data_IF_062771108222
#
_entry.id   IF_062771108222
#
_cell.length_a   1.000
_cell.length_b   1.000
_cell.length_c   1.000
_cell.angle_alpha   90.00
_cell.angle_beta   90.00
_cell.angle_gamma   90.00
#
_symmetry.space_group_name_H-M   'P 1'
#
loop_
_entity.id
_entity.type
_entity.pdbx_description
1 polymer ?
#
# COMPACT_ATOMS: atom_id res chain seq x y z
N UNK A 1 1.15 48.91 17.05
CA UNK A 1 1.22 47.49 16.23
C UNK A 1 2.56 46.58 16.83
N UNK A 2 2.04 45.62 17.57
CA UNK A 2 2.56 44.47 18.32
C UNK A 2 3.75 44.05 17.21
N UNK A 3 4.69 44.19 17.26
CA UNK A 3 5.92 43.57 15.84
C UNK A 3 6.02 42.51 16.20
N UNK A 4 5.32 41.38 15.29
CA UNK A 4 5.15 40.31 15.16
C UNK A 4 7.09 39.51 14.78
N UNK A 5 7.46 39.05 15.70
CA UNK A 5 9.05 38.69 14.83
C UNK A 5 8.53 36.94 14.53
N UNK A 6 8.73 36.59 13.14
CA UNK A 6 8.24 35.16 12.79
C UNK A 6 9.79 34.44 13.55
N UNK A 7 10.29 33.11 14.32
CA UNK A 7 11.39 32.65 14.42
C UNK A 7 10.88 31.10 13.76
N UNK A 8 11.44 31.36 12.80
CA UNK A 8 11.41 29.60 11.36
C UNK A 8 11.50 29.98 10.53
N UNK A 9 11.96 28.76 9.55
CA UNK A 9 12.46 28.60 8.64
C UNK A 9 11.15 28.60 7.80
N UNK A 10 10.46 29.16 6.87
CA UNK A 10 8.96 29.17 5.98
C UNK A 10 9.34 27.89 4.95
N UNK A 11 7.93 27.22 5.77
CA UNK A 11 7.77 26.20 4.84
C UNK A 11 7.48 26.67 3.19
N UNK A 12 8.35 26.04 2.56
CA UNK A 12 8.07 26.79 0.99
C UNK A 12 7.16 25.64 0.05
N UNK A 13 6.93 24.63 0.60
CA UNK A 13 6.22 23.80 -0.07
C UNK A 13 4.64 23.40 0.36
N UNK A 14 4.11 23.62 1.69
CA UNK A 14 2.73 24.17 2.13
C UNK A 14 2.06 25.59 2.47
N UNK A 15 1.20 25.27 1.92
CA UNK A 15 0.35 26.05 1.44
C UNK A 15 -1.53 26.14 1.83
N UNK A 16 -1.52 25.47 2.48
CA UNK A 16 -3.28 25.32 3.05
C UNK A 16 -3.15 24.99 4.51
N UNK A 17 -4.33 25.03 5.18
CA UNK A 17 -4.78 24.66 6.58
C UNK A 17 -3.90 23.08 6.77
N UNK A 18 -4.48 22.90 8.23
CA UNK A 18 -4.53 21.81 8.76
C UNK A 18 -5.96 21.11 8.49
N UNK A 19 -6.22 19.67 8.52
CA UNK A 19 -6.88 19.22 8.81
C UNK A 19 -7.79 19.28 9.40
N UNK A 20 -7.28 19.40 10.93
CA UNK A 20 -7.85 19.26 11.96
C UNK A 20 -8.45 20.25 12.39
N UNK A 21 -8.04 21.69 11.92
CA UNK A 21 -8.15 23.20 11.93
C UNK A 21 -9.75 23.05 11.30
N UNK A 22 -9.74 22.65 9.50
CA UNK A 22 -10.88 22.39 8.94
C UNK A 22 -11.90 21.90 9.49
N UNK A 23 -11.74 20.34 10.03
CA UNK A 23 -12.97 19.82 10.74
C UNK A 23 -13.74 20.21 11.71
N UNK A 24 -12.64 20.88 12.78
CA UNK A 24 -13.32 21.59 14.04
C UNK A 24 -14.01 22.91 13.31
N UNK A 25 -14.08 23.63 12.27
CA UNK A 25 -14.75 24.21 12.38
C UNK A 25 -16.30 24.20 10.99
N UNK A 26 -16.04 22.69 10.91
CA UNK A 26 -17.39 22.10 9.88
C UNK A 26 -18.71 21.75 11.09
N UNK A 27 -19.42 21.58 11.02
CA UNK A 27 -20.72 20.68 11.74
C UNK A 27 -20.35 19.02 11.20
N UNK A 28 -20.31 18.66 11.91
CA UNK A 28 -19.79 16.46 11.95
C UNK A 28 -19.12 16.73 11.14
N UNK A 29 -18.08 17.76 11.62
CA UNK A 29 -16.15 17.14 11.38
C UNK A 29 -15.63 17.52 10.12
N UNK A 30 -17.22 17.99 8.81
CA UNK A 30 -17.11 17.75 7.37
C UNK A 30 -17.31 16.62 7.25
N UNK A 31 -17.78 16.02 7.64
CA UNK A 31 -18.12 14.19 6.70
C UNK A 31 -18.88 14.74 5.15
N UNK A 32 -18.41 14.04 4.10
CA UNK A 32 -19.14 14.14 2.85
C UNK A 32 -18.33 15.56 2.20
N UNK A 33 -17.88 16.25 2.80
CA UNK A 33 -16.94 17.40 1.92
C UNK A 33 -16.01 17.03 1.59
N UNK A 34 -15.43 17.32 0.13
CA UNK A 34 -14.46 17.37 -0.63
C UNK A 34 -13.11 18.23 -0.10
N UNK A 35 -11.96 17.48 0.52
CA UNK A 35 -10.63 18.28 0.88
C UNK A 35 -9.55 17.88 -0.80
N UNK A 36 -9.13 18.69 -1.34
CA UNK A 36 -8.05 18.67 -1.06
C UNK A 36 -6.25 18.96 -0.54
N UNK A 37 -5.49 18.14 -1.37
CA UNK A 37 -4.09 18.94 -0.76
C UNK A 37 -3.07 19.08 -1.55
N UNK A 38 -2.74 20.61 -1.89
CA UNK A 38 -2.47 21.48 -2.33
C UNK A 38 -1.13 21.27 -3.27
N UNK A 39 -0.16 20.17 -2.63
CA UNK A 39 0.89 19.69 -2.93
C UNK A 39 0.87 18.50 -4.17
N UNK A 40 -0.47 17.90 -4.04
CA UNK A 40 -0.50 17.29 -4.85
C UNK A 40 -1.77 17.50 -6.32
N UNK A 41 -2.25 18.81 -5.70
CA UNK A 41 -2.87 19.29 -6.48
C UNK A 41 -2.19 20.12 -8.49
N UNK A 42 -0.83 20.73 -7.37
CA UNK A 42 0.33 21.39 -8.10
C UNK A 42 1.18 20.40 -8.55
N UNK A 43 1.38 19.28 -8.13
CA UNK A 43 1.94 17.89 -8.82
C UNK A 43 1.38 17.32 -9.83
N UNK A 44 0.00 17.27 -9.92
CA UNK A 44 -0.57 16.67 -10.95
C UNK A 44 -1.20 16.90 -11.26
N UNK A 45 -1.74 17.40 -12.76
CA UNK A 45 -2.66 17.37 -13.53
C UNK A 45 -4.30 16.91 -13.30
N UNK A 46 -3.88 15.54 -12.97
CA UNK A 46 -5.64 14.56 -12.98
C UNK A 46 -6.13 14.87 -11.31
N UNK A 47 -7.31 14.35 -11.16
CA UNK A 47 -7.93 15.25 -10.23
C UNK A 47 -8.14 14.36 -9.14
N UNK A 48 -7.19 14.66 -7.88
CA UNK A 48 -6.85 14.08 -6.72
C UNK A 48 -7.50 14.61 -5.78
N UNK A 49 -8.44 14.16 -4.96
CA UNK A 49 -8.89 14.59 -3.92
C UNK A 49 -9.18 13.60 -2.57
N UNK A 50 -9.59 13.88 -1.87
CA UNK A 50 -10.35 13.11 -0.38
C UNK A 50 -11.64 13.85 -0.14
N UNK A 51 -12.82 12.32 -0.39
CA UNK A 51 -13.80 12.66 0.21
C UNK A 51 -14.42 12.07 1.70
N UNK A 52 -14.51 13.51 2.61
CA UNK A 52 -13.90 12.81 4.28
C UNK A 52 -15.61 11.76 4.62
N UNK A 53 -14.95 10.77 5.27
CA UNK A 53 -16.20 9.55 5.71
C UNK A 53 -16.21 9.84 7.34
N UNK A 54 -15.14 9.90 7.82
CA UNK A 54 -14.42 10.25 9.73
C UNK A 54 -12.99 10.43 9.74
N UNK A 55 -13.62 11.69 10.79
CA UNK A 55 -12.25 12.51 11.17
C UNK A 55 -12.07 12.33 12.99
N UNK A 56 -11.43 11.73 13.39
CA UNK A 56 -11.14 11.69 15.01
C UNK A 56 -9.87 12.39 15.55
N UNK A 57 -9.96 13.51 16.36
CA UNK A 57 -8.83 14.29 16.52
C UNK A 57 -7.83 13.05 17.59
N UNK A 58 -7.17 13.36 17.37
CA UNK A 58 -6.20 13.10 18.51
C UNK A 58 -6.22 13.39 20.00
N UNK A 59 -6.79 12.34 20.87
CA UNK A 59 -6.62 13.43 22.33
C UNK A 59 -5.28 13.53 22.83
N UNK A 60 -4.69 12.54 22.66
CA UNK A 60 -3.41 12.55 23.56
C UNK A 60 -2.65 13.94 22.60
N UNK A 61 -2.65 14.49 21.52
CA UNK A 61 -1.95 15.26 21.24
C UNK A 61 -2.46 16.89 21.70
N UNK A 62 -1.43 17.25 22.58
CA UNK A 62 -1.94 18.75 22.97
C UNK A 62 -1.87 19.96 22.21
N UNK A 63 -1.20 19.65 20.88
CA UNK A 63 -1.30 21.12 19.85
C UNK A 63 -2.85 20.49 19.30
N UNK A 64 -3.15 19.51 19.19
CA UNK A 64 -4.67 19.80 18.66
C UNK A 64 -4.46 19.90 17.32
N UNK A 65 -3.03 19.46 16.58
CA UNK A 65 -3.12 19.47 15.09
C UNK A 65 -3.20 18.20 14.43
N UNK A 66 -2.78 16.76 15.39
CA UNK A 66 -2.97 15.68 14.74
C UNK A 66 -4.14 15.66 14.82
N UNK A 67 -4.91 14.64 13.70
CA UNK A 67 -6.12 14.01 13.51
C UNK A 67 -5.84 11.98 12.78
N UNK A 68 -6.80 11.38 13.33
CA UNK A 68 -6.74 10.09 12.54
C UNK A 68 -8.25 10.94 11.54
N UNK A 69 -7.76 10.31 10.11
CA UNK A 69 -9.01 10.67 9.24
C UNK A 69 -8.91 9.54 8.19
N UNK A 70 -10.22 8.86 7.85
CA UNK A 70 -10.53 7.94 6.76
C UNK A 70 -11.63 8.90 6.13
N UNK A 71 -11.21 8.72 4.80
CA UNK A 71 -11.55 9.44 3.56
C UNK A 71 -11.71 8.40 2.08
N UNK A 72 -12.54 8.45 1.85
CA UNK A 72 -12.57 8.16 0.13
C UNK A 72 -11.64 8.86 -0.53
N UNK A 73 -10.11 8.10 -1.11
CA UNK A 73 -9.45 9.11 -2.02
C UNK A 73 -9.60 8.39 -3.47
N UNK A 74 -9.34 9.61 -3.85
CA UNK A 74 -9.15 9.56 -5.49
C UNK A 74 -7.77 10.28 -5.55
N UNK A 75 -6.94 9.43 -6.25
CA UNK A 75 -5.40 10.17 -6.73
C UNK A 75 -5.21 9.41 -8.04
N UNK A 76 -5.05 10.63 -8.76
CA UNK A 76 -5.16 10.63 -9.88
C UNK A 76 -5.79 9.96 -11.01
N UNK A 77 -7.42 10.68 -10.96
CA UNK A 77 -8.40 9.68 -11.34
C UNK A 77 -8.64 8.69 -10.67
N UNK A 78 -7.92 7.72 -10.03
CA UNK A 78 -8.60 6.27 -9.68
C UNK A 78 -8.84 6.77 -8.35
N UNK A 79 -10.26 5.77 -7.59
CA UNK A 79 -10.41 5.67 -6.70
C UNK A 79 -9.95 4.45 -5.79
N UNK A 80 -9.29 4.68 -4.75
CA UNK A 80 -9.07 3.77 -3.97
C UNK A 80 -10.29 3.32 -2.78
N UNK A 81 -11.07 3.72 -2.55
CA UNK A 81 -12.33 3.62 -1.81
C UNK A 81 -11.82 4.22 -0.23
N UNK A 82 -12.40 3.72 0.85
CA UNK A 82 -12.35 4.48 2.16
C UNK A 82 -10.56 3.83 2.53
N UNK A 83 -9.52 5.20 2.37
CA UNK A 83 -8.52 4.92 3.22
C UNK A 83 -8.22 6.02 4.42
N UNK A 84 -7.25 5.19 5.20
CA UNK A 84 -6.81 6.43 6.06
C UNK A 84 -6.22 7.67 5.30
N UNK A 85 -6.12 8.44 5.92
CA UNK A 85 -5.79 10.01 4.95
C UNK A 85 -3.71 10.03 5.07
N UNK A 86 -3.51 9.93 4.37
CA UNK A 86 -1.52 10.39 4.77
C UNK A 86 -1.05 11.51 5.52
N UNK A 87 -0.59 11.69 6.42
CA UNK A 87 0.06 13.03 6.22
C UNK A 87 -1.00 14.36 6.92
N UNK A 88 -1.62 13.83 8.03
CA UNK A 88 -2.45 14.31 8.43
C UNK A 88 -2.27 16.05 9.22
N UNK A 89 -1.03 15.86 9.49
CA UNK A 89 -0.48 16.89 10.16
C UNK A 89 0.10 17.31 9.50
N UNK A 90 -0.01 17.55 8.06
CA UNK A 90 0.79 18.34 7.65
C UNK A 90 0.14 19.86 7.20
N UNK A 91 0.61 20.94 7.32
CA UNK A 91 -0.46 22.00 6.53
C UNK A 91 -0.53 22.52 5.18
N UNK A 92 -1.50 21.49 4.53
CA UNK A 92 -1.42 21.26 2.94
C UNK A 92 -3.05 21.40 2.00
N UNK A 93 -3.97 21.64 3.58
CA UNK A 93 -5.51 21.10 2.94
C UNK A 93 -5.53 21.84 2.84
N UNK A 94 -7.15 22.10 1.54
CA UNK A 94 -7.90 23.05 1.26
C UNK A 94 -9.27 22.79 1.67
N UNK A 95 -9.87 23.05 1.75
CA UNK A 95 -11.66 22.91 1.65
C UNK A 95 -12.12 23.18 0.74
N UNK A 96 -13.23 22.03 -0.20
CA UNK A 96 -13.15 23.01 -1.68
C UNK A 96 -14.77 23.25 -1.10
N UNK A 97 -15.12 24.40 -2.17
CA UNK A 97 -16.69 24.26 -1.88
C UNK A 97 -17.46 23.31 -2.60
N UNK A 98 -18.56 23.41 -2.72
CA UNK A 98 -19.62 22.35 -2.98
C UNK A 98 -19.61 22.05 -4.49
N UNK A 99 -19.46 23.26 -4.80
CA UNK A 99 -19.66 23.26 -6.41
C UNK A 99 -18.38 22.81 -7.39
N UNK A 100 -17.15 23.25 -6.84
CA UNK A 100 -16.09 22.88 -6.87
C UNK A 100 -15.69 20.97 -6.58
N UNK A 101 -15.87 20.80 -5.35
CA UNK A 101 -15.89 19.32 -4.98
C UNK A 101 -16.90 18.59 -6.08
N UNK A 102 -17.70 18.55 -6.47
CA UNK A 102 -19.14 18.25 -7.33
C UNK A 102 -18.41 18.32 -9.01
N UNK A 103 -17.84 18.82 -9.39
CA UNK A 103 -16.97 19.13 -10.75
C UNK A 103 -16.15 18.52 -10.36
N UNK A 104 -15.39 18.22 -9.42
CA UNK A 104 -14.20 17.41 -9.73
C UNK A 104 -14.81 15.92 -9.39
N UNK A 105 -15.77 15.57 -8.98
CA UNK A 105 -16.12 14.06 -8.54
C UNK A 105 -16.76 13.80 -10.12
N UNK A 106 -17.53 14.75 -10.66
CA UNK A 106 -17.85 14.45 -12.08
C UNK A 106 -16.95 14.24 -13.42
N UNK A 107 -15.57 14.73 -12.79
CA UNK A 107 -14.47 14.53 -13.69
C UNK A 107 -13.55 13.57 -13.34
N UNK A 108 -13.81 13.03 -12.44
CA UNK A 108 -13.17 11.89 -11.61
C UNK A 108 -14.23 10.40 -12.33
N UNK A 109 -15.25 10.72 -12.53
CA UNK A 109 -16.37 9.62 -13.15
C UNK A 109 -16.03 9.23 -14.92
N UNK A 110 -15.43 10.54 -15.02
CA UNK A 110 -14.96 10.03 -16.39
C UNK A 110 -13.52 10.07 -16.39
N UNK A 111 -13.69 8.80 -16.84
CA UNK A 111 -12.44 7.80 -16.72
C UNK A 111 -11.38 8.29 -18.13
N UNK A 112 -11.85 9.51 -18.34
CA UNK A 112 -10.81 10.23 -19.52
C UNK A 112 -9.88 11.05 -19.04
N UNK A 113 -9.72 11.45 -17.71
CA UNK A 113 -8.43 12.44 -16.96
C UNK A 113 -7.56 11.20 -15.80
N UNK A 114 -7.74 9.92 -16.15
CA UNK A 114 -6.82 8.90 -15.39
C UNK A 114 -5.26 9.28 -15.26
N UNK A 115 -4.79 8.80 -14.55
CA UNK A 115 -3.58 8.44 -15.20
C UNK A 115 -3.37 7.77 -15.67
N UNK A 116 -2.50 7.65 -16.79
CA UNK A 116 -1.90 5.99 -17.50
C UNK A 116 -1.13 5.50 -16.25
N UNK A 117 -1.91 4.07 -16.91
CA UNK A 117 -0.91 2.91 -16.04
C UNK A 117 0.66 2.49 -16.76
N UNK A 118 1.64 2.76 -15.99
CA UNK A 118 2.89 2.60 -16.16
C UNK A 118 3.43 1.15 -16.44
N UNK A 119 3.50 0.66 -17.83
CA UNK A 119 4.02 -0.70 -17.94
C UNK A 119 5.78 -0.83 -17.79
N UNK A 120 5.83 -1.55 -16.62
CA UNK A 120 7.53 -1.87 -16.34
C UNK A 120 7.74 -3.83 -16.31
N UNK A 121 8.79 -3.65 -16.69
CA UNK A 121 9.32 -4.87 -17.03
C UNK A 121 9.90 -5.31 -15.42
N UNK A 122 9.51 -6.41 -15.14
CA UNK A 122 9.93 -7.37 -14.51
C UNK A 122 11.24 -7.91 -13.88
N UNK A 123 12.06 -7.68 -14.96
CA UNK A 123 13.22 -8.49 -15.46
C UNK A 123 14.46 -7.43 -14.98
N UNK A 124 15.33 -7.94 -14.53
CA UNK A 124 16.53 -7.10 -14.68
C UNK A 124 18.11 -8.00 -14.86
N UNK A 125 19.08 -7.58 -15.49
CA UNK A 125 20.36 -8.25 -15.70
C UNK A 125 20.64 -8.31 -14.56
N UNK A 126 21.40 -9.63 -14.09
CA UNK A 126 22.14 -9.98 -12.73
C UNK A 126 23.34 -9.26 -12.91
N UNK A 127 23.77 -8.74 -11.83
CA UNK A 127 24.55 -7.68 -11.53
C UNK A 127 26.00 -8.89 -11.81
N UNK A 128 27.38 -8.33 -12.20
CA UNK A 128 28.24 -9.43 -13.12
C UNK A 128 29.07 -10.16 -12.02
N UNK A 129 29.28 -9.67 -10.66
CA UNK A 129 29.94 -10.02 -10.00
C UNK A 129 28.93 -11.67 -9.27
N UNK A 130 27.91 -11.60 -9.00
CA UNK A 130 27.01 -12.31 -8.37
C UNK A 130 26.51 -13.05 -9.62
N UNK A 131 26.35 -13.16 -11.07
CA UNK A 131 26.67 -14.04 -12.00
C UNK A 131 27.96 -15.00 -11.97
N UNK A 132 29.32 -14.30 -12.15
CA UNK A 132 30.50 -14.87 -11.86
C UNK A 132 30.40 -16.21 -10.72
N UNK A 133 29.93 -15.29 -9.87
CA UNK A 133 30.58 -16.32 -8.26
C UNK A 133 29.03 -17.43 -7.95
N UNK A 134 27.69 -17.29 -8.72
CA UNK A 134 26.72 -18.37 -9.08
C UNK A 134 27.44 -19.49 -10.14
N UNK A 135 27.67 -19.03 -11.07
CA UNK A 135 28.57 -19.81 -12.16
C UNK A 135 29.61 -20.71 -11.36
N UNK A 136 30.79 -19.93 -10.99
CA UNK A 136 32.01 -20.81 -10.25
C UNK A 136 31.48 -22.01 -8.99
N UNK A 137 30.11 -21.48 -8.56
CA UNK A 137 29.37 -22.27 -7.30
C UNK A 137 28.66 -23.51 -7.75
N UNK A 138 28.64 -23.44 -9.62
CA UNK A 138 28.13 -24.22 -10.18
C UNK A 138 26.44 -24.41 -9.55
N UNK A 139 25.50 -22.96 -9.20
CA UNK A 139 24.15 -23.03 -8.41
C UNK A 139 23.58 -23.13 -10.08
N UNK A 140 23.64 -22.10 -11.05
CA UNK A 140 22.84 -22.34 -12.47
C UNK A 140 23.25 -23.33 -12.82
N UNK A 141 21.78 -23.68 -13.30
CA UNK A 141 21.42 -25.13 -14.24
C UNK A 141 21.95 -24.71 -15.66
N UNK A 142 22.46 -25.29 -16.01
CA UNK A 142 23.21 -25.62 -17.66
C UNK A 142 22.27 -25.14 -18.26
N UNK A 143 21.00 -25.20 -18.55
CA UNK A 143 20.22 -24.98 -19.92
C UNK A 143 19.63 -23.63 -19.63
N UNK A 144 20.11 -22.68 -18.36
CA UNK A 144 20.04 -21.36 -18.12
C UNK A 144 21.00 -21.18 -18.96
N UNK A 145 22.99 -21.36 -18.89
CA UNK A 145 23.88 -20.64 -19.16
C UNK A 145 23.85 -21.12 -20.24
N UNK A 146 23.13 -22.07 -21.17
CA UNK A 146 22.88 -22.42 -22.57
C UNK A 146 22.18 -21.37 -23.27
N UNK A 147 21.21 -21.11 -22.39
CA UNK A 147 19.76 -20.08 -22.96
C UNK A 147 20.74 -18.57 -22.66
N UNK A 148 21.24 -18.17 -21.53
CA UNK A 148 21.98 -16.95 -21.39
C UNK A 148 22.99 -16.66 -22.75
N UNK A 149 24.36 -17.60 -23.04
CA UNK A 149 25.27 -18.26 -24.08
C UNK A 149 24.44 -17.25 -25.78
N UNK A 150 23.45 -17.81 -25.92
CA UNK A 150 22.66 -17.94 -26.68
C UNK A 150 22.19 -16.20 -27.45
N UNK A 151 21.52 -15.67 -25.88
CA UNK A 151 21.36 -14.32 -26.18
C UNK A 151 22.00 -13.32 -26.12
N UNK A 152 23.53 -14.09 -26.55
CA UNK A 152 24.43 -12.56 -26.10
C UNK A 152 25.13 -12.19 -27.74
N UNK A 153 25.18 -11.39 -27.65
CA UNK A 153 25.48 -10.73 -29.55
C UNK A 153 27.08 -10.93 -29.49
N UNK A 154 27.71 -11.10 -30.11
CA UNK A 154 29.04 -11.51 -30.34
C UNK A 154 29.68 -10.57 -30.69
N UNK A 155 29.38 -9.32 -30.59
CA UNK A 155 30.04 -8.21 -30.61
C UNK A 155 30.16 -7.56 -29.11
N UNK A 156 29.29 -8.05 -27.80
CA UNK A 156 29.49 -7.50 -26.73
C UNK A 156 31.18 -7.34 -25.87
N UNK A 157 30.89 -6.47 -25.29
CA UNK A 157 32.06 -6.25 -24.30
C UNK A 157 32.55 -7.50 -23.06
N UNK A 158 33.85 -7.14 -23.13
CA UNK A 158 33.80 -8.90 -21.60
C UNK A 158 32.92 -8.90 -20.63
N UNK A 159 33.22 -7.63 -19.88
CA UNK A 159 31.79 -7.53 -18.95
C UNK A 159 30.59 -7.63 -19.05
N UNK A 160 30.08 -7.12 -20.24
CA UNK A 160 28.92 -7.21 -20.75
C UNK A 160 28.53 -8.83 -21.45
N UNK A 161 29.56 -10.00 -21.57
CA UNK A 161 28.93 -10.81 -21.96
C UNK A 161 28.78 -11.90 -20.35
N UNK A 162 29.57 -11.02 -19.79
CA UNK A 162 29.45 -11.98 -18.26
C UNK A 162 28.50 -11.70 -17.19
N UNK A 163 27.60 -10.56 -17.85
CA UNK A 163 26.65 -10.02 -17.23
C UNK A 163 25.28 -10.07 -17.99
N UNK A 164 25.25 -9.87 -19.18
CA UNK A 164 24.28 -9.95 -20.39
C UNK A 164 23.13 -11.34 -20.27
N UNK A 165 23.59 -11.94 -20.07
CA UNK A 165 23.08 -13.40 -20.34
C UNK A 165 22.14 -13.68 -19.25
N UNK A 166 22.00 -13.50 -18.02
CA UNK A 166 21.42 -13.75 -16.53
C UNK A 166 20.27 -12.80 -16.60
N UNK A 167 19.34 -13.23 -15.93
CA UNK A 167 18.03 -12.15 -15.88
C UNK A 167 17.85 -13.11 -13.97
N UNK A 168 17.11 -11.68 -13.77
CA UNK A 168 16.52 -11.86 -12.22
C UNK A 168 15.55 -11.52 -12.29
N UNK A 169 14.42 -12.37 -11.80
CA UNK A 169 12.80 -11.24 -11.37
C UNK A 169 13.20 -10.23 -10.24
N UNK A 170 12.58 -9.10 -10.80
CA UNK A 170 12.79 -8.12 -9.94
C UNK A 170 11.41 -8.29 -9.22
N UNK A 171 10.79 -8.00 -8.07
CA UNK A 171 9.76 -7.91 -7.01
C UNK A 171 9.76 -6.06 -7.18
N UNK A 172 8.24 -6.02 -7.89
CA UNK A 172 8.39 -4.11 -7.42
C UNK A 172 8.01 -3.80 -6.39
N UNK A 173 7.93 -3.01 -5.76
CA UNK A 173 7.26 -2.61 -4.88
C UNK A 173 5.21 -2.35 -4.36
N UNK A 174 5.05 -3.14 -3.69
CA UNK A 174 3.95 -2.72 -3.94
C UNK A 174 3.29 -1.02 -3.36
N UNK A 175 3.40 -0.31 -4.01
CA UNK A 175 2.61 0.89 -4.50
C UNK A 175 1.25 1.14 -5.10
N UNK A 176 -0.18 1.24 -4.52
CA UNK A 176 -1.15 1.31 -5.42
C UNK A 176 -0.96 2.62 -5.97
N UNK A 177 -0.04 4.23 -5.80
CA UNK A 177 -0.50 5.33 -6.57
C UNK A 177 0.68 5.50 -7.08
N UNK A 178 1.68 4.41 -7.49
CA UNK A 178 2.57 4.64 -8.69
C UNK A 178 1.83 4.07 -10.07
N UNK A 179 1.21 3.18 -9.97
CA UNK A 179 0.25 2.85 -11.33
C UNK A 179 1.36 2.23 -11.75
N UNK A 180 2.20 0.86 -11.45
CA UNK A 180 3.10 0.24 -12.37
C UNK A 180 2.21 -1.02 -12.24
N UNK A 181 2.19 -1.13 -13.80
CA UNK A 181 1.57 -2.60 -14.40
C UNK A 181 2.99 -3.36 -14.79
N UNK A 182 2.97 -4.92 -14.14
CA UNK A 182 4.14 -5.29 -14.31
C UNK A 182 3.91 -6.27 -15.87
N UNK A 183 4.75 -5.89 -16.89
CA UNK A 183 4.71 -6.70 -17.74
C UNK A 183 5.50 -8.04 -17.92
N UNK A 184 4.62 -9.16 -18.67
CA UNK A 184 5.17 -10.40 -18.19
C UNK A 184 6.31 -10.71 -19.28
N UNK A 185 7.06 -11.66 -18.36
CA UNK A 185 8.60 -11.49 -20.00
C UNK A 185 8.81 -12.09 -20.68
N UNK A 186 8.96 -11.63 -21.88
CA UNK A 186 9.10 -13.07 -22.79
C UNK A 186 9.80 -14.48 -22.70
N UNK A 187 8.76 -15.43 -23.38
CA UNK A 187 9.59 -16.48 -23.11
C UNK A 187 11.06 -16.76 -23.59
N UNK A 188 11.88 -16.33 -24.32
CA UNK A 188 13.30 -16.11 -24.16
C UNK A 188 14.17 -15.30 -22.76
N UNK A 189 13.37 -14.44 -22.25
CA UNK A 189 13.72 -13.76 -20.60
C UNK A 189 13.56 -15.03 -19.30
N UNK A 190 12.29 -15.50 -20.01
CA UNK A 190 11.66 -16.68 -18.77
C UNK A 190 13.07 -17.75 -18.71
N UNK A 191 13.33 -17.86 -19.85
CA UNK A 191 14.53 -19.34 -19.61
C UNK A 191 15.69 -18.85 -19.30
N UNK A 192 15.94 -17.05 -19.13
CA UNK A 192 17.15 -16.87 -18.80
C UNK A 192 17.33 -16.34 -17.52
N UNK A 193 15.92 -16.28 -16.26
CA UNK A 193 16.13 -16.23 -15.32
C UNK A 193 16.38 -17.03 -14.44
N UNK A 194 17.22 -16.81 -13.10
CA UNK A 194 17.81 -17.63 -12.02
C UNK A 194 17.03 -16.75 -10.53
N UNK A 195 16.80 -17.61 -9.96
CA UNK A 195 15.99 -19.03 -9.79
C UNK A 195 15.38 -18.71 -10.99
N UNK A 196 14.41 -20.27 -11.16
CA UNK A 196 13.74 -20.51 -12.20
C UNK A 196 12.08 -19.51 -12.14
N UNK A 197 11.55 -19.05 -13.26
CA UNK A 197 10.74 -18.17 -13.01
C UNK A 197 9.14 -18.87 -12.76
N UNK A 198 9.16 -20.36 -12.71
CA UNK A 198 7.95 -20.83 -12.17
C UNK A 198 8.40 -21.01 -10.76
N UNK A 199 9.04 -21.13 -10.41
CA UNK A 199 9.55 -21.25 -8.45
C UNK A 199 8.90 -20.41 -7.59
N UNK A 200 9.58 -18.83 -8.38
CA UNK A 200 9.08 -18.00 -8.11
C UNK A 200 7.98 -17.48 -8.13
N UNK A 201 6.67 -17.95 -9.31
CA UNK A 201 5.54 -17.62 -9.51
C UNK A 201 4.87 -18.27 -8.79
N UNK A 202 4.32 -18.11 -7.62
CA UNK A 202 3.34 -18.83 -6.78
C UNK A 202 2.17 -18.60 -6.86
N UNK A 203 1.32 -19.76 -7.85
CA UNK A 203 0.04 -19.52 -7.89
C UNK A 203 -0.20 -18.49 -8.94
N UNK A 204 -1.12 -18.92 -10.20
CA UNK A 204 -2.02 -18.39 -11.29
C UNK A 204 -3.28 -17.73 -10.35
N UNK A 205 -3.41 -16.03 -9.84
CA UNK A 205 -4.07 -15.49 -9.85
C UNK A 205 -4.53 -15.32 -11.57
N UNK A 206 -5.88 -14.67 -11.46
CA UNK A 206 -6.23 -14.67 -13.36
C UNK A 206 -5.61 -13.56 -13.63
N UNK A 207 -4.81 -13.10 -13.95
CA UNK A 207 -4.10 -11.90 -14.30
C UNK A 207 -2.79 -12.12 -13.66
N UNK A 208 -1.66 -12.41 -14.37
CA UNK A 208 -0.35 -12.76 -13.52
C UNK A 208 0.49 -11.57 -13.65
N UNK A 209 0.90 -11.54 -11.86
CA UNK A 209 2.39 -11.77 -11.61
C UNK A 209 2.24 -10.92 -10.29
N UNK A 210 3.12 -11.45 -9.35
CA UNK A 210 3.41 -11.57 -7.97
C UNK A 210 2.85 -10.29 -7.48
N UNK A 211 1.58 -9.90 -6.67
CA UNK A 211 1.09 -9.58 -5.35
C UNK A 211 1.33 -10.52 -4.20
N UNK A 212 2.79 -10.54 -3.36
CA UNK A 212 2.99 -10.82 -2.32
C UNK A 212 1.36 -10.81 -1.08
N UNK A 213 0.46 -11.02 -1.72
CA UNK A 213 -0.78 -10.34 -0.85
C UNK A 213 -0.82 -12.01 0.44
N UNK A 214 -0.52 -12.75 -0.32
CA UNK A 214 -0.96 -14.40 0.57
C UNK A 214 -0.10 -14.93 1.80
N UNK A 215 1.61 -13.69 1.44
CA UNK A 215 2.59 -13.88 2.63
C UNK A 215 2.11 -13.12 4.02
N UNK A 216 0.65 -12.51 3.84
CA UNK A 216 0.02 -11.97 5.10
C UNK A 216 -0.90 -12.90 5.76
N UNK A 217 -1.43 -13.99 4.95
CA UNK A 217 -2.20 -14.63 5.71
C UNK A 217 -2.11 -16.18 5.72
N UNK A 218 -0.18 -16.45 5.82
CA UNK A 218 0.37 -17.53 5.86
C UNK A 218 1.28 -17.66 7.22
N UNK A 219 1.66 -16.29 7.58
CA UNK A 219 2.70 -15.76 8.27
C UNK A 219 2.40 -16.06 10.13
N UNK A 220 2.95 -17.43 9.97
CA UNK A 220 2.63 -18.22 11.73
C UNK A 220 3.74 -17.39 12.51
N UNK A 221 4.34 -16.81 11.97
CA UNK A 221 5.14 -15.64 12.63
C UNK A 221 5.38 -14.48 12.52
N UNK A 222 5.60 -13.71 13.65
CA UNK A 222 5.24 -12.16 13.60
C UNK A 222 5.91 -11.60 14.86
N UNK A 223 6.36 -10.42 14.40
CA UNK A 223 7.42 -9.79 15.13
C UNK A 223 6.84 -8.63 15.98
N UNK A 224 6.45 -8.81 17.26
CA UNK A 224 6.37 -7.80 18.09
C UNK A 224 7.42 -7.06 19.03
N UNK A 225 7.08 -5.55 19.35
CA UNK A 225 8.01 -5.11 19.92
C UNK A 225 7.22 -4.51 21.09
N UNK A 226 8.06 -5.13 22.48
CA UNK A 226 7.23 -5.19 23.68
C UNK A 226 7.58 -3.71 24.23
N UNK A 227 6.73 -3.38 25.16
CA UNK A 227 6.64 -2.09 25.80
C UNK A 227 8.00 -1.96 27.21
N UNK A 228 8.44 -3.26 27.04
CA UNK A 228 8.97 -3.53 28.33
C UNK A 228 10.68 -3.59 27.71
N UNK A 229 10.80 -3.93 26.67
CA UNK A 229 12.32 -3.96 26.06
C UNK A 229 12.05 -3.75 24.42
N UNK A 230 11.91 -2.22 24.78
CA UNK A 230 11.95 -1.59 22.84
C UNK A 230 12.79 -1.45 22.29
N UNK A 231 13.88 -2.35 22.50
CA UNK A 231 14.94 -2.20 21.92
C UNK A 231 14.91 -3.95 21.53
N UNK A 232 14.07 -4.82 21.36
CA UNK A 232 14.44 -5.99 20.92
C UNK A 232 13.45 -6.22 20.26
N UNK A 233 13.33 -7.61 18.81
CA UNK A 233 11.73 -7.80 18.36
C UNK A 233 11.36 -9.26 19.05
N UNK A 234 10.51 -9.17 19.61
CA UNK A 234 10.12 -10.28 19.61
C UNK A 234 9.58 -11.46 18.61
N UNK A 235 10.01 -12.69 18.19
CA UNK A 235 9.16 -13.54 17.68
C UNK A 235 8.54 -14.12 17.75
N UNK A 236 7.64 -13.85 17.92
CA UNK A 236 6.12 -14.80 17.83
C UNK A 236 5.67 -16.23 16.89
N UNK A 237 5.71 -17.02 17.30
CA UNK A 237 5.42 -18.29 16.53
C UNK A 237 4.17 -18.80 16.61
N UNK A 238 3.07 -18.37 16.13
CA UNK A 238 1.77 -19.16 16.47
C UNK A 238 1.55 -20.44 15.91
N UNK A 239 1.54 -21.32 16.87
CA UNK A 239 0.98 -22.76 16.26
C UNK A 239 -0.39 -22.84 15.09
N UNK A 240 0.60 -23.92 14.50
CA UNK A 240 -0.56 -24.06 13.36
C UNK A 240 -1.82 -24.46 13.57
N UNK A 241 -2.77 -23.77 13.94
CA UNK A 241 -4.55 -24.01 14.28
C UNK A 241 -4.88 -22.73 13.52
N UNK A 242 -5.99 -22.46 12.43
CA UNK A 242 -6.84 -21.74 12.33
C UNK A 242 -7.41 -20.70 13.37
N UNK A 243 -6.84 -20.21 14.08
CA UNK A 243 -7.54 -19.31 15.18
C UNK A 243 -8.35 -18.19 14.67
N UNK A 244 -8.76 -17.91 13.61
CA UNK A 244 -9.64 -16.86 13.00
C UNK A 244 -11.00 -17.46 13.18
N UNK A 245 -10.88 -19.25 13.13
CA UNK A 245 -12.22 -19.36 13.51
C UNK A 245 -13.12 -19.55 14.23
N UNK A 246 -12.59 -19.48 15.14
CA UNK A 246 -12.68 -19.78 17.01
C UNK A 246 -13.38 -18.05 17.01
N UNK A 247 -12.58 -17.12 16.82
CA UNK A 247 -13.22 -15.73 17.25
C UNK A 247 -14.48 -15.16 16.51
N UNK A 248 -14.68 -16.03 15.68
CA UNK A 248 -15.86 -15.82 14.49
C UNK A 248 -17.15 -16.63 15.15
N UNK A 249 -16.85 -17.31 16.03
CA UNK A 249 -18.13 -18.22 16.59
C UNK A 249 -18.93 -17.31 17.28
N UNK A 250 -19.72 -16.94 16.58
CA UNK A 250 -21.31 -16.00 17.36
C UNK A 250 -21.53 -17.52 18.71
N UNK A 251 -21.31 -16.65 20.02
CA UNK A 251 -21.79 -17.03 21.15
C UNK A 251 -23.06 -17.70 21.15
N UNK A 252 -23.43 -19.07 21.35
CA UNK A 252 -24.82 -19.35 21.74
C UNK A 252 -25.85 -18.83 22.16
N UNK A 253 -27.39 -18.39 21.88
CA UNK A 253 -27.90 -17.55 22.71
C UNK A 253 -27.97 -17.99 24.21
N UNK A 254 -28.57 -17.37 24.85
CA UNK A 254 -28.52 -17.93 26.10
C UNK A 254 -29.76 -18.53 26.71
N UNK A 255 -29.74 -19.29 27.16
CA UNK A 255 -30.76 -20.42 27.32
C UNK A 255 -32.64 -19.48 27.52
N UNK A 256 -33.08 -20.03 27.11
CA UNK A 256 -34.98 -18.78 27.15
C UNK A 256 -35.16 -19.02 28.40
N UNK A 257 -35.49 -18.08 29.62
CA UNK A 257 -36.02 -18.46 30.89
C UNK A 257 -37.76 -18.95 30.41
N UNK A 258 -37.94 -20.48 30.62
CA UNK A 258 -39.09 -20.75 30.82
C UNK A 258 -40.16 -20.53 31.93
N UNK A 259 -41.04 -19.69 31.77
CA UNK A 259 -41.85 -19.07 32.17
C UNK A 259 -42.63 -20.37 32.70
N UNK A 260 -42.56 -20.16 34.12
CA UNK A 260 -43.06 -21.35 34.66
C UNK A 260 -44.38 -20.44 35.54
N UNK A 261 -45.80 -21.20 34.27
CA UNK A 261 -47.11 -20.63 34.94
C UNK A 261 -47.38 -22.08 35.57
N UNK A 262 -47.33 -22.01 37.19
CA UNK A 262 -48.27 -22.73 38.08
C UNK A 262 -48.49 -22.34 39.17
N UNK A 263 -48.99 -21.56 39.58
CA UNK A 263 -50.44 -21.19 40.40
C UNK A 263 -51.19 -22.59 40.62
N UNK A 264 -51.00 -23.42 41.54
CA UNK A 264 -52.00 -24.12 42.78
C UNK A 264 -51.50 -24.90 43.66
N UNK A 265 -51.93 -25.07 44.98
CA UNK A 265 -52.34 -25.80 46.02
C UNK A 265 -51.01 -25.85 47.07
N UNK A 266 -51.74 -25.15 48.13
CA UNK A 266 -51.80 -25.71 49.29
C UNK A 266 -50.67 -25.69 50.25
N UNK A 267 -50.59 -24.75 51.32
CA UNK A 267 -51.13 -24.90 52.52
C UNK A 267 -51.41 -23.53 53.32
#
# INVERSE_FOLDING_TARGET
>A
MTKIKYVGRPSLDFFGKYLSEIAKNLRNKGVGRVVVKESEERLFNEPSFYVIKNIEPLMSDSSGVRCRAFAERVFRGHNFGVVPVPKTHEPDWRLLSIEEGRKLQELAAKNEVCAEKVAIKCVAPMPPVLAVKLRNLGKIPERIVEAAKKATPPNANAAVQESSGYLLLTKLFDDPTLFQVPIEPSEEEKSRVFPEYENQVWKPLPAGLIRNDEAVDTRNVYYIKRSDTPSLRWRVELADENVEDELLQLSPPPPEKKEASQSDCCK
#
